data_IF_598515445107
#
_entry.id   IF_598515445107
#
_cell.length_a   1.000
_cell.length_b   1.000
_cell.length_c   1.000
_cell.angle_alpha   90.00
_cell.angle_beta   90.00
_cell.angle_gamma   90.00
#
_symmetry.space_group_name_H-M   'P 1'
#
loop_
_entity.id
_entity.type
_entity.pdbx_description
1 polymer ?
#
# COMPACT_ATOMS: atom_id res chain seq x y z
N UNK A 1 19.95 0.92 -26.66
CA UNK A 1 19.85 -0.64 -25.28
C UNK A 1 19.91 0.18 -23.83
N UNK A 2 20.49 1.15 -23.96
CA UNK A 2 20.81 1.99 -22.47
C UNK A 2 19.01 2.29 -21.81
N UNK A 3 18.16 2.58 -22.80
CA UNK A 3 16.57 3.01 -22.14
C UNK A 3 15.89 2.09 -21.39
N UNK A 4 16.21 0.18 -21.91
CA UNK A 4 15.69 -0.83 -21.22
C UNK A 4 16.60 -1.03 -20.08
N UNK A 5 17.80 -1.38 -20.00
CA UNK A 5 18.33 -1.00 -18.53
C UNK A 5 17.68 -0.03 -17.29
N UNK A 6 17.76 1.35 -18.40
CA UNK A 6 16.98 2.43 -16.57
C UNK A 6 15.80 1.78 -16.93
N UNK A 7 15.18 1.03 -17.28
CA UNK A 7 13.52 1.25 -17.05
C UNK A 7 13.77 -0.36 -15.72
N UNK A 8 14.22 -1.32 -16.31
CA UNK A 8 14.50 -2.35 -15.25
C UNK A 8 15.15 -2.19 -13.83
N UNK A 9 16.05 -1.25 -14.14
CA UNK A 9 16.75 -1.00 -12.90
C UNK A 9 15.42 0.00 -11.83
N UNK A 10 14.95 0.35 -12.36
CA UNK A 10 13.97 1.84 -12.08
C UNK A 10 12.83 1.06 -10.86
N UNK A 11 12.36 -0.57 -11.64
CA UNK A 11 11.22 -1.34 -11.80
C UNK A 11 12.04 -1.93 -10.32
N UNK A 12 13.13 -2.87 -10.54
CA UNK A 12 13.74 -3.71 -9.22
C UNK A 12 13.73 -2.52 -8.02
N UNK A 13 14.32 -1.65 -8.29
CA UNK A 13 14.49 -0.50 -7.29
C UNK A 13 13.30 -0.02 -6.55
N UNK A 14 12.27 0.15 -7.51
CA UNK A 14 10.81 0.14 -6.52
C UNK A 14 9.94 -1.16 -6.12
N UNK A 15 10.51 -2.11 -6.24
CA UNK A 15 10.12 -3.30 -5.87
C UNK A 15 10.81 -3.43 -4.51
N UNK A 16 12.14 -3.69 -4.55
CA UNK A 16 12.50 -3.62 -3.63
C UNK A 16 12.27 -2.65 -2.18
N UNK A 17 12.40 -1.21 -2.59
CA UNK A 17 11.93 -0.31 -1.65
C UNK A 17 10.40 -0.99 -1.46
N UNK A 18 9.30 -1.50 -1.88
CA UNK A 18 8.15 -2.32 -1.63
C UNK A 18 8.12 -3.04 -0.65
N UNK A 19 9.21 -3.81 -1.20
CA UNK A 19 9.69 -5.34 0.02
C UNK A 19 10.18 -4.90 1.26
N UNK A 20 11.13 -4.17 1.41
CA UNK A 20 11.89 -3.16 2.68
C UNK A 20 10.79 -2.98 3.35
N UNK A 21 9.69 -1.82 2.57
CA UNK A 21 8.76 -1.24 3.50
C UNK A 21 7.17 -1.91 3.60
N UNK A 22 7.00 -3.61 3.28
CA UNK A 22 6.29 -3.70 3.23
C UNK A 22 5.26 -3.67 4.49
N UNK A 23 6.18 -4.04 6.04
CA UNK A 23 5.27 -4.26 7.45
C UNK A 23 5.31 -2.73 7.46
N UNK A 24 5.48 -2.13 7.27
CA UNK A 24 5.82 -0.27 7.45
C UNK A 24 4.09 -0.03 7.03
N UNK A 25 4.13 -0.49 5.67
CA UNK A 25 2.70 -0.26 4.47
C UNK A 25 1.78 -0.98 5.26
N UNK A 26 1.84 -2.41 5.50
CA UNK A 26 0.53 -3.18 6.14
C UNK A 26 0.35 -2.20 7.48
N UNK A 27 1.13 -1.89 8.69
CA UNK A 27 1.18 -1.44 9.38
C UNK A 27 -0.06 0.27 9.56
N UNK A 28 0.66 1.01 8.31
CA UNK A 28 -0.23 2.17 8.08
C UNK A 28 -1.79 1.69 7.49
N UNK A 29 -1.58 1.16 6.70
CA UNK A 29 -3.03 0.79 5.87
C UNK A 29 -4.06 -0.05 6.46
N UNK A 30 -3.56 -0.35 7.68
CA UNK A 30 -4.52 -1.00 8.77
C UNK A 30 -5.32 -0.31 9.49
N UNK A 31 -4.29 0.86 10.05
CA UNK A 31 -4.67 1.98 11.11
C UNK A 31 -5.56 2.73 10.01
N UNK A 32 -5.46 3.15 8.71
CA UNK A 32 -6.05 3.68 7.96
C UNK A 32 -7.24 2.70 7.76
N UNK A 33 -7.54 1.76 7.53
CA UNK A 33 -8.68 0.72 7.43
C UNK A 33 -9.29 0.65 8.55
N UNK A 34 -8.92 0.32 9.52
CA UNK A 34 -9.39 0.70 11.17
C UNK A 34 -10.73 1.80 11.09
N UNK A 35 -10.21 3.11 10.88
CA UNK A 35 -10.39 4.58 11.46
C UNK A 35 -11.53 4.63 10.18
N UNK A 36 -11.17 4.12 8.77
CA UNK A 36 -12.35 4.17 7.86
C UNK A 36 -13.59 2.69 8.35
N UNK A 37 -13.42 1.88 9.06
CA UNK A 37 -14.05 1.13 9.28
C UNK A 37 -14.51 0.23 10.67
N UNK A 38 -14.32 2.11 11.29
CA UNK A 38 -14.77 1.93 12.68
C UNK A 38 -16.41 1.86 13.17
N UNK A 39 -17.21 1.41 11.97
CA UNK A 39 -18.60 1.68 12.26
C UNK A 39 -18.83 0.06 11.62
N UNK A 40 -18.15 -0.31 10.66
CA UNK A 40 -18.81 -1.35 10.47
C UNK A 40 -19.35 -2.43 11.43
N UNK A 41 -20.39 -3.04 11.10
CA UNK A 41 -21.10 -3.80 12.26
C UNK A 41 -20.26 -5.33 12.01
N UNK A 42 -19.57 -5.54 10.97
CA UNK A 42 -19.07 -6.60 10.77
C UNK A 42 -18.03 -6.52 10.08
N UNK A 43 -16.91 -6.96 10.23
CA UNK A 43 -15.64 -6.85 9.30
C UNK A 43 -15.31 -7.95 9.00
N UNK A 44 -15.54 -9.44 9.64
CA UNK A 44 -15.43 -10.75 10.01
C UNK A 44 -15.59 -11.23 8.33
N UNK A 45 -16.52 -10.93 7.46
CA UNK A 45 -16.85 -11.37 6.29
C UNK A 45 -16.72 -10.64 4.86
N UNK A 46 -15.98 -11.06 4.24
CA UNK A 46 -15.56 -10.56 2.86
C UNK A 46 -16.70 -9.59 2.15
N UNK A 47 -16.49 -8.39 1.81
CA UNK A 47 -17.58 -7.95 1.09
C UNK A 47 -16.97 -6.94 0.21
N UNK A 48 -17.85 -6.46 -0.84
CA UNK A 48 -16.80 -5.44 -1.99
C UNK A 48 -16.23 -4.01 -1.16
N UNK A 49 -17.49 -3.69 -0.58
CA UNK A 49 -16.33 -2.66 0.41
C UNK A 49 -15.46 -3.04 0.92
N UNK A 50 -15.43 -3.87 1.96
CA UNK A 50 -14.58 -4.42 2.75
C UNK A 50 -13.09 -4.20 1.86
N UNK A 51 -13.19 -4.68 0.68
CA UNK A 51 -12.22 -5.18 0.12
C UNK A 51 -12.08 -3.81 -0.82
N UNK A 52 -12.57 -2.85 -1.16
CA UNK A 52 -12.39 -1.43 -1.48
C UNK A 52 -11.49 -0.23 -0.21
N UNK A 53 -12.12 -0.52 0.91
CA UNK A 53 -11.85 0.04 1.53
C UNK A 53 -9.86 -0.29 1.61
N UNK A 54 -9.81 -1.67 2.11
CA UNK A 54 -8.35 -1.95 2.27
C UNK A 54 -7.86 -2.11 1.00
N UNK A 55 -8.32 -1.61 -0.28
CA UNK A 55 -6.80 -1.44 -1.32
C UNK A 55 -6.98 -0.05 -1.49
N UNK A 56 -7.74 0.52 -1.03
CA UNK A 56 -8.10 2.09 -0.87
C UNK A 56 -6.43 2.37 0.22
N UNK A 57 -6.49 1.84 1.41
CA UNK A 57 -6.13 2.29 2.71
C UNK A 57 -4.54 1.73 2.23
N UNK A 58 -4.08 0.82 1.90
CA UNK A 58 -2.81 0.43 0.97
C UNK A 58 -2.34 1.45 -0.13
N UNK A 59 -3.09 1.58 -0.87
CA UNK A 59 -3.20 2.84 -1.97
C UNK A 59 -2.25 4.31 -1.59
N UNK A 60 -3.26 4.55 -0.45
CA UNK A 60 -2.63 5.90 0.30
C UNK A 60 -1.46 5.76 1.35
N UNK A 61 -1.51 4.56 1.69
CA UNK A 61 -0.07 3.98 2.54
C UNK A 61 1.46 4.11 1.90
N UNK A 62 1.06 3.47 0.92
CA UNK A 62 2.08 3.53 -0.38
C UNK A 62 2.66 5.14 -0.92
N UNK A 63 1.65 5.64 -0.93
CA UNK A 63 1.52 7.56 -1.40
C UNK A 63 2.07 7.99 -0.35
N UNK A 64 1.85 7.95 1.07
CA UNK A 64 2.12 8.66 2.15
C UNK A 64 3.70 7.85 2.52
N UNK A 65 4.18 7.11 1.90
CA UNK A 65 5.66 6.20 2.20
C UNK A 65 6.42 7.41 1.16
N UNK A 66 6.28 7.19 -0.19
CA UNK A 66 6.71 7.31 -1.58
C UNK A 66 7.17 8.92 -0.88
N UNK A 67 6.15 9.97 -0.54
CA UNK A 67 6.41 11.32 0.85
C UNK A 67 7.45 11.45 1.44
N UNK A 68 7.66 10.53 1.90
CA UNK A 68 8.40 10.28 3.45
C UNK A 68 10.10 9.74 2.67
N UNK A 69 10.09 9.27 1.94
CA UNK A 69 11.46 7.99 1.51
C UNK A 69 11.84 9.44 0.30
N UNK A 70 11.72 10.22 -0.22
CA UNK A 70 12.15 10.81 -1.30
C UNK A 70 13.04 11.54 -0.59
#
# INVERSE_FOLDING_TARGET
MGEMKRAITREEQDRRTQDRFASTIVIAASIIAAVRLAREPDISRPSPRLTSVVADSVGLARMILERVVR
#
